data_IF_532443909753
#
_entry.id   IF_532443909753
#
_cell.length_a   1.000
_cell.length_b   1.000
_cell.length_c   1.000
_cell.angle_alpha   90.00
_cell.angle_beta   90.00
_cell.angle_gamma   90.00
#
_symmetry.space_group_name_H-M   'P 1'
#
loop_
_entity.id
_entity.type
_entity.pdbx_description
1 polymer ?
#
# COMPACT_ATOMS: atom_id res chain seq x y z
N UNK A 1 7.35 9.11 3.66
CA UNK A 1 6.12 8.09 3.60
C UNK A 1 5.82 7.68 2.66
N UNK A 2 5.55 8.26 1.51
CA UNK A 2 5.03 7.02 -0.22
C UNK A 2 6.19 5.71 -0.19
N UNK A 3 7.37 6.44 -0.33
CA UNK A 3 8.24 5.26 -1.11
C UNK A 3 8.69 4.34 0.20
N UNK A 4 8.69 4.99 1.25
CA UNK A 4 8.95 3.88 2.44
C UNK A 4 8.18 2.66 2.83
N UNK A 5 7.02 3.31 2.80
CA UNK A 5 5.29 2.64 2.92
C UNK A 5 5.45 1.29 2.01
N UNK A 6 5.15 1.76 0.34
CA UNK A 6 5.30 0.88 -0.62
C UNK A 6 6.72 0.08 -0.50
N UNK A 7 7.72 0.68 -0.21
CA UNK A 7 8.90 -0.19 -0.25
C UNK A 7 8.60 -1.59 0.99
N UNK A 8 8.18 -1.35 1.98
CA UNK A 8 7.33 -2.36 3.07
C UNK A 8 6.38 -2.93 2.74
N UNK A 9 6.06 -2.95 1.59
CA UNK A 9 4.95 -4.07 1.02
C UNK A 9 5.45 -4.86 0.17
N UNK A 10 6.66 -5.00 -0.39
CA UNK A 10 6.91 -5.58 -1.50
C UNK A 10 8.08 -6.47 -0.99
N UNK A 11 8.32 -7.77 -1.56
CA UNK A 11 9.40 -8.57 -1.14
C UNK A 11 10.08 -8.82 -2.90
N UNK A 12 11.49 -8.13 -2.43
CA UNK A 12 12.48 -7.43 -3.35
C UNK A 12 13.21 -8.81 -3.98
N UNK A 13 13.40 -10.16 -2.91
CA UNK A 13 14.02 -10.87 -3.92
C UNK A 13 12.63 -12.06 -4.66
N UNK A 14 11.43 -12.15 -4.14
CA UNK A 14 10.65 -12.36 -4.58
C UNK A 14 10.29 -11.75 -6.36
N UNK A 15 10.25 -10.76 -6.25
CA UNK A 15 10.00 -9.38 -7.36
C UNK A 15 11.18 -9.62 -8.70
N UNK A 16 12.70 -10.14 -7.90
CA UNK A 16 13.72 -10.53 -8.65
C UNK A 16 14.30 -9.02 -9.60
N UNK A 17 14.90 -9.06 -10.39
CA UNK A 17 16.02 -7.77 -11.00
C UNK A 17 14.75 -6.93 -12.09
N UNK A 18 13.95 -6.39 -11.51
CA UNK A 18 13.07 -5.55 -11.86
C UNK A 18 12.99 -4.46 -11.22
N UNK A 19 12.65 -3.04 -11.59
CA UNK A 19 12.92 -1.94 -11.39
C UNK A 19 11.39 -0.92 -11.84
N UNK A 20 10.96 -0.89 -10.36
CA UNK A 20 9.28 -0.26 -10.63
C UNK A 20 9.36 1.16 -10.00
N UNK A 21 8.65 1.87 -10.86
CA UNK A 21 8.13 3.34 -10.88
C UNK A 21 6.99 3.70 -10.40
N UNK A 22 6.94 3.97 -9.42
CA UNK A 22 5.26 4.71 -9.02
C UNK A 22 5.48 5.91 -9.52
N UNK A 23 4.75 6.62 -9.74
CA UNK A 23 4.09 7.69 -10.52
C UNK A 23 2.93 8.20 -9.36
N UNK A 24 2.51 8.83 -8.56
CA UNK A 24 1.31 9.35 -7.84
C UNK A 24 0.95 11.16 -8.73
N UNK A 25 -0.21 11.17 -9.59
CA UNK A 25 -0.39 12.24 -9.68
C UNK A 25 -1.95 12.66 -9.14
N UNK A 26 -2.08 13.97 -8.55
CA UNK A 26 -3.18 14.21 -7.95
C UNK A 26 -4.11 15.20 -8.71
N UNK A 27 -5.30 14.32 -9.46
CA UNK A 27 -5.46 15.19 -9.91
C UNK A 27 -6.95 16.15 -9.09
N UNK A 28 -7.23 16.13 -8.00
CA UNK A 28 -8.25 16.81 -7.19
C UNK A 28 -7.71 16.65 -6.07
N UNK A 29 -7.19 17.73 -5.05
CA UNK A 29 -6.75 17.18 -3.71
C UNK A 29 -7.67 18.64 -2.96
N UNK A 30 -7.98 17.23 -1.85
CA UNK A 30 -8.26 17.19 -0.27
C UNK A 30 -7.30 17.28 0.94
N UNK A 31 -8.33 16.99 1.97
CA UNK A 31 -7.00 16.54 3.23
C UNK A 31 -6.88 15.09 2.82
N UNK A 32 -5.91 14.15 3.20
CA UNK A 32 -5.10 13.30 3.22
C UNK A 32 -4.41 12.67 1.66
N UNK A 33 -4.29 13.44 1.13
CA UNK A 33 -3.69 13.61 -0.26
C UNK A 33 -2.44 12.07 -0.56
N UNK A 34 -1.66 12.32 0.60
CA UNK A 34 -0.44 11.44 0.67
C UNK A 34 -0.74 9.84 0.87
N UNK A 35 -2.29 9.69 1.84
CA UNK A 35 -2.89 8.50 2.58
C UNK A 35 -3.52 7.66 0.82
N UNK A 36 -4.37 8.47 0.39
CA UNK A 36 -4.62 8.31 -0.97
C UNK A 36 -3.81 7.56 -1.72
N UNK A 37 -2.44 8.21 -2.05
CA UNK A 37 -1.39 8.22 -2.89
C UNK A 37 -0.79 6.51 -2.93
N UNK A 38 -0.75 6.71 -1.18
CA UNK A 38 -0.21 5.03 -1.11
C UNK A 38 -1.19 3.91 -1.30
N UNK A 39 -2.17 4.41 -1.00
CA UNK A 39 -3.56 3.54 -1.07
C UNK A 39 -3.83 2.99 -2.56
N UNK A 40 -3.72 3.88 -3.24
CA UNK A 40 -4.06 3.57 -5.04
C UNK A 40 -2.58 3.40 -5.49
N UNK A 41 -1.33 3.66 -4.97
CA UNK A 41 -0.33 3.16 -5.59
C UNK A 41 -0.05 1.67 -5.05
N UNK A 42 -0.77 0.74 -4.15
CA UNK A 42 -0.48 -0.34 -4.14
C UNK A 42 -1.40 -1.40 -4.25
N UNK A 43 -2.77 -0.78 -5.18
CA UNK A 43 -3.64 -1.18 -6.59
C UNK A 43 -2.66 -1.24 -7.49
N UNK A 44 -1.77 -0.29 -8.18
CA UNK A 44 -0.78 -0.30 -9.38
C UNK A 44 -0.15 -1.16 -9.03
N UNK A 45 0.69 -1.40 -8.15
CA UNK A 45 1.78 -2.32 -7.90
C UNK A 45 1.07 -3.76 -7.52
N UNK A 46 0.16 -4.05 -7.30
CA UNK A 46 -0.43 -5.52 -7.48
C UNK A 46 -0.63 -5.67 -8.95
N UNK A 47 -1.62 -4.62 -9.85
CA UNK A 47 -2.02 -5.01 -11.42
C UNK A 47 -0.32 -5.07 -12.17
N UNK A 48 0.44 -4.32 -11.79
CA UNK A 48 1.74 -4.11 -12.24
C UNK A 48 2.45 -5.47 -12.36
N UNK A 49 2.43 -6.02 -11.16
CA UNK A 49 3.00 -7.38 -11.00
C UNK A 49 2.14 -8.88 -11.43
N UNK A 50 1.27 -8.23 -11.57
CA UNK A 50 0.04 -9.43 -12.25
C UNK A 50 0.52 -9.67 -13.72
N UNK A 51 0.51 -8.03 -14.27
CA UNK A 51 1.16 -8.15 -15.94
C UNK A 51 2.99 -8.75 -15.68
N UNK A 52 3.41 -8.42 -14.76
CA UNK A 52 4.70 -8.80 -15.25
C UNK A 52 4.99 -10.34 -15.15
N UNK A 53 3.91 -10.70 -14.35
CA UNK A 53 3.86 -12.86 -14.32
C UNK A 53 3.64 -13.11 -15.27
N UNK A 54 2.18 -12.76 -15.43
CA UNK A 54 1.42 -13.19 -17.13
C UNK A 54 2.74 -13.00 -18.42
N UNK A 55 3.41 -11.81 -18.41
CA UNK A 55 4.40 -11.59 -19.68
C UNK A 55 5.84 -12.45 -19.39
N UNK A 56 5.83 -13.15 -18.22
CA UNK A 56 7.17 -14.22 -18.05
C UNK A 56 8.42 -13.03 -17.02
N UNK A 57 8.24 -11.97 -17.71
CA UNK A 57 9.07 -10.96 -16.90
C UNK A 57 9.87 -11.04 -15.15
N UNK A 58 8.18 -11.67 -14.59
CA UNK A 58 8.25 -12.04 -12.86
C UNK A 58 7.71 -13.10 -12.74
N UNK A 59 9.08 -13.80 -12.65
CA UNK A 59 9.14 -15.01 -12.26
C UNK A 59 9.63 -16.06 -10.73
N UNK A 60 8.95 -17.07 -10.02
CA UNK A 60 9.44 -17.72 -9.06
C UNK A 60 10.94 -18.19 -8.89
N UNK A 61 11.97 -17.66 -8.31
CA UNK A 61 13.44 -17.51 -7.83
C UNK A 61 14.11 -18.76 -9.03
N UNK A 62 13.38 -20.45 -9.06
CA UNK A 62 13.86 -21.67 -9.25
C UNK A 62 12.96 -21.40 -10.91
N UNK A 63 12.62 -20.94 -11.38
CA UNK A 63 11.80 -20.69 -12.85
C UNK A 63 12.83 -19.64 -13.32
N UNK A 64 13.67 -18.54 -12.76
CA UNK A 64 14.24 -18.05 -13.29
C UNK A 64 15.62 -18.30 -14.47
N UNK A 65 15.28 -17.57 -15.61
CA UNK A 65 16.39 -17.85 -16.51
C UNK A 65 17.86 -17.88 -15.72
N UNK A 66 18.95 -18.53 -16.06
CA UNK A 66 20.78 -18.48 -15.91
C UNK A 66 20.99 -17.30 -16.85
N UNK A 67 22.41 -16.36 -17.02
CA UNK A 67 22.45 -15.88 -18.20
C UNK A 67 22.81 -16.61 -19.54
N UNK A 68 23.43 -17.69 -19.22
CA UNK A 68 23.30 -18.93 -20.50
C UNK A 68 22.14 -19.18 -21.28
N UNK A 69 21.12 -19.56 -20.10
CA UNK A 69 20.04 -19.56 -21.07
C UNK A 69 19.08 -18.69 -21.57
N UNK A 70 19.39 -17.29 -21.11
CA UNK A 70 18.64 -15.70 -21.35
C UNK A 70 19.88 -15.44 -23.12
N UNK A 71 20.75 -16.03 -22.94
CA UNK A 71 21.52 -15.95 -24.22
C UNK A 71 21.23 -16.67 -24.92
N UNK A 72 20.50 -17.99 -25.13
CA UNK A 72 20.61 -19.17 -25.73
C UNK A 72 18.95 -19.20 -26.05
N UNK A 73 18.17 -17.72 -26.07
CA UNK A 73 16.95 -17.71 -26.81
C UNK A 73 15.49 -18.71 -25.89
N UNK A 74 16.27 -18.77 -24.49
CA UNK A 74 15.40 -18.65 -23.33
C UNK A 74 14.02 -18.17 -23.93
N UNK A 75 12.94 -19.27 -23.58
CA UNK A 75 11.62 -18.74 -23.44
C UNK A 75 11.03 -18.57 -21.63
N UNK A 76 9.95 -17.93 -20.88
CA UNK A 76 9.36 -18.12 -20.12
C UNK A 76 8.24 -19.20 -19.81
N UNK A 77 8.36 -19.78 -19.21
CA UNK A 77 7.23 -20.85 -19.01
C UNK A 77 5.87 -20.11 -18.74
N UNK A 78 4.86 -20.50 -19.05
CA UNK A 78 3.70 -20.07 -18.84
C UNK A 78 3.36 -20.27 -17.43
N UNK A 79 3.33 -19.91 -16.56
CA UNK A 79 2.45 -20.47 -15.11
C UNK A 79 0.96 -20.38 -15.25
N UNK A 80 0.21 -21.69 -14.36
CA UNK A 80 -0.85 -21.72 -14.31
C UNK A 80 -1.47 -20.08 -13.22
N UNK A 81 -2.82 -20.24 -13.38
CA UNK A 81 -3.49 -19.32 -12.54
C UNK A 81 -2.75 -19.63 -11.32
N UNK A 82 -3.22 -20.44 -10.32
CA UNK A 82 -2.75 -20.67 -9.34
C UNK A 82 -1.43 -20.35 -9.09
N UNK A 83 -0.19 -21.08 -9.76
CA UNK A 83 0.93 -20.33 -9.29
C UNK A 83 1.28 -19.27 -9.44
N UNK A 84 0.47 -18.39 -10.39
CA UNK A 84 0.81 -16.82 -11.04
C UNK A 84 0.06 -15.68 -9.35
N UNK A 85 -1.04 -16.52 -9.20
CA UNK A 85 -1.68 -15.99 -7.79
C UNK A 85 -0.61 -16.02 -6.69
N UNK A 86 0.01 -17.29 -6.42
CA UNK A 86 0.97 -17.56 -5.07
C UNK A 86 2.54 -16.50 -5.56
N UNK A 87 2.66 -16.89 -6.50
CA UNK A 87 3.99 -15.86 -7.03
C UNK A 87 3.51 -14.24 -6.75
N UNK A 88 2.50 -13.99 -6.98
CA UNK A 88 1.47 -12.15 -6.46
C UNK A 88 1.95 -12.38 -4.96
N UNK A 89 1.23 -13.04 -4.54
CA UNK A 89 1.33 -13.02 -3.01
C UNK A 89 2.46 -13.29 -2.08
N UNK A 90 3.46 -14.08 -2.86
CA UNK A 90 4.74 -13.42 -2.39
C UNK A 90 5.53 -12.27 -2.61
N UNK A 91 5.16 -11.86 -3.82
CA UNK A 91 5.77 -10.57 -4.41
C UNK A 91 5.40 -9.13 -3.45
N UNK A 92 3.61 -9.47 -3.08
CA UNK A 92 3.25 -8.21 -2.13
C UNK A 92 2.38 -9.03 -1.27
N UNK A 93 3.08 -9.49 -0.26
CA UNK A 93 2.64 -10.55 0.89
C UNK A 93 1.22 -10.19 1.28
N UNK A 94 1.23 -8.74 1.73
CA UNK A 94 0.12 -8.05 1.82
C UNK A 94 0.13 -6.93 1.27
N UNK A 95 -1.64 -6.81 1.22
CA UNK A 95 -1.86 -5.19 0.85
C UNK A 95 -1.32 -4.04 1.72
N UNK A 96 -1.24 -2.87 1.17
CA UNK A 96 -0.95 -1.67 2.36
C UNK A 96 -2.34 -0.72 1.89
N UNK A 97 -2.79 0.34 3.08
CA UNK A 97 -3.55 1.35 2.98
C UNK A 97 -2.88 1.93 4.02
N UNK A 98 -3.41 3.58 3.69
CA UNK A 98 -3.30 4.93 4.40
C UNK A 98 -4.43 5.33 4.49
N UNK A 99 -4.54 6.19 5.83
CA UNK A 99 -5.58 6.84 5.92
C UNK A 99 -5.30 8.28 6.65
N UNK A 100 -5.52 9.28 6.90
CA UNK A 100 -5.51 9.96 7.76
C UNK A 100 -6.64 10.28 8.76
N UNK A 101 -6.45 10.38 10.14
CA UNK A 101 -7.15 10.55 11.31
C UNK A 101 -6.64 11.81 12.09
N UNK A 102 -7.63 12.23 12.95
CA UNK A 102 -7.50 13.54 13.50
C UNK A 102 -8.25 13.96 14.71
N UNK A 103 -7.49 14.69 15.51
CA UNK A 103 -8.43 15.32 16.72
C UNK A 103 -8.57 16.77 16.78
N UNK A 104 -10.10 17.26 16.32
CA UNK A 104 -10.80 18.67 16.87
C UNK A 104 -11.51 19.03 18.07
N UNK A 105 -10.59 19.56 18.55
CA UNK A 105 -11.42 19.59 19.81
C UNK A 105 -10.91 18.24 20.93
N UNK A 106 -12.18 17.73 21.27
CA UNK A 106 -12.42 17.07 21.96
C UNK A 106 -12.90 15.33 20.83
N UNK A 107 -13.05 15.23 19.83
CA UNK A 107 -13.51 14.60 19.10
C UNK A 107 -12.33 13.79 17.66
N UNK A 108 -12.35 12.84 17.69
CA UNK A 108 -11.86 11.70 16.69
C UNK A 108 -12.53 11.72 15.52
N UNK A 109 -11.85 12.30 14.90
CA UNK A 109 -12.16 11.91 13.33
C UNK A 109 -11.34 11.01 12.23
N UNK A 110 -12.39 10.68 11.23
CA UNK A 110 -11.22 9.00 10.21
C UNK A 110 -11.51 10.35 9.16
N UNK A 111 -10.45 10.06 8.17
CA UNK A 111 -9.98 10.96 7.17
C UNK A 111 -10.80 12.06 6.41
N UNK A 112 -9.59 12.94 7.30
CA UNK A 112 -9.63 14.47 7.28
C UNK A 112 -9.87 15.00 5.95
N UNK A 113 -10.93 15.94 5.27
CA UNK A 113 -11.35 16.74 4.95
C UNK A 113 -10.52 18.25 4.56
N UNK A 114 -10.12 18.63 4.17
CA UNK A 114 -9.40 20.00 4.40
C UNK A 114 -9.88 21.07 5.05
N UNK A 115 -10.91 20.90 5.90
CA UNK A 115 -11.46 21.85 6.27
C UNK A 115 -11.42 21.00 7.65
N UNK A 116 -11.45 19.77 8.19
CA UNK A 116 -10.84 19.13 9.42
C UNK A 116 -9.69 19.16 9.63
N UNK A 117 -8.79 19.02 8.39
CA UNK A 117 -6.78 18.99 8.50
C UNK A 117 -6.78 19.90 9.12
N UNK A 118 -7.09 21.42 8.57
CA UNK A 118 -6.92 22.43 8.90
C UNK A 118 -7.19 23.03 10.31
N UNK A 119 -8.00 22.66 10.62
CA UNK A 119 -8.41 23.14 12.21
C UNK A 119 -8.14 21.68 12.80
N UNK A 120 -7.34 20.76 13.03
CA UNK A 120 -6.88 20.15 13.57
C UNK A 120 -6.31 20.40 14.71
N UNK A 121 -6.40 20.00 16.03
CA UNK A 121 -5.61 19.75 17.16
C UNK A 121 -4.11 18.58 17.22
N UNK A 122 -4.83 17.58 16.63
CA UNK A 122 -3.47 16.94 16.27
C UNK A 122 -4.38 16.13 14.84
N UNK A 123 -3.50 15.87 13.75
CA UNK A 123 -3.14 15.59 12.43
C UNK A 123 -2.08 14.04 12.88
N UNK A 124 -3.07 13.21 11.81
CA UNK A 124 -2.27 11.87 12.38
C UNK A 124 -2.37 11.08 10.89
N UNK A 125 -1.50 10.53 10.47
CA UNK A 125 -1.29 9.58 8.74
C UNK A 125 -0.57 8.38 9.05
N UNK A 126 -1.59 7.29 9.70
CA UNK A 126 -1.20 5.89 9.84
C UNK A 126 -1.28 4.80 8.45
N UNK A 127 -0.54 4.28 8.36
CA UNK A 127 0.38 3.47 6.97
C UNK A 127 -0.05 2.03 7.54
N UNK A 128 -1.06 1.18 7.15
CA UNK A 128 -1.01 -0.52 7.99
C UNK A 128 -1.39 -1.09 6.74
N UNK A 129 -1.21 -2.52 7.09
CA UNK A 129 -1.00 -3.87 5.88
C UNK A 129 -2.26 -4.50 6.14
N UNK A 130 -3.16 -5.28 5.48
CA UNK A 130 -4.45 -6.16 5.50
C UNK A 130 -4.46 -6.88 6.54
N UNK A 131 -3.18 -7.67 6.92
CA UNK A 131 -2.76 -8.20 8.31
C UNK A 131 -3.15 -7.34 9.84
N UNK A 132 -3.19 -6.11 9.81
CA UNK A 132 -3.58 -5.67 11.19
C UNK A 132 -2.09 -5.15 11.39
N UNK A 133 -1.11 -5.10 11.20
CA UNK A 133 0.44 -4.31 11.30
C UNK A 133 -0.10 -2.71 10.47
N UNK A 134 0.68 -1.94 11.70
CA UNK A 134 1.13 -0.86 11.29
C UNK A 134 2.74 -0.90 10.58
N UNK A 135 3.22 -0.26 9.34
CA UNK A 135 3.73 0.34 8.44
C UNK A 135 4.55 1.95 8.96
N UNK A 136 4.04 2.68 9.34
CA UNK A 136 4.22 3.65 9.32
C UNK A 136 3.36 4.26 10.31
N UNK A 137 3.72 5.08 11.13
CA UNK A 137 2.42 6.27 12.41
C UNK A 137 2.86 7.38 12.32
N UNK A 138 2.57 8.66 11.41
CA UNK A 138 2.79 9.88 11.88
C UNK A 138 2.16 10.54 12.58
N UNK A 139 2.19 10.89 13.86
CA UNK A 139 0.92 12.35 13.98
C UNK A 139 1.90 13.45 14.82
N UNK A 140 1.02 14.47 14.58
CA UNK A 140 1.71 16.21 14.93
C UNK A 140 0.54 16.75 15.68
N UNK A 141 1.02 16.96 16.60
CA UNK A 141 -0.21 18.33 17.66
C UNK A 141 0.31 19.71 17.15
N UNK A 142 -0.53 20.19 16.62
CA UNK A 142 -0.21 21.59 15.42
C UNK A 142 -0.42 22.48 16.58
N UNK A 143 -0.08 22.78 17.30
CA UNK A 143 -0.16 24.27 18.13
C UNK A 143 -0.83 23.15 19.83
N UNK A 144 -1.04 22.18 19.85
CA UNK A 144 -1.03 21.49 20.81
C UNK A 144 -0.27 20.42 21.02
N UNK A 145 -0.50 19.29 22.58
CA UNK A 145 -0.30 18.08 22.85
C UNK A 145 -1.17 17.05 22.73
N UNK A 146 -1.23 15.90 22.60
CA UNK A 146 -2.51 14.97 23.16
C UNK A 146 -1.16 14.11 24.08
N UNK A 147 -2.46 13.03 24.41
CA UNK A 147 -2.41 12.28 25.84
C UNK A 147 -1.90 10.79 25.11
N UNK A 148 -1.65 9.92 25.82
CA UNK A 148 -1.59 8.39 25.38
C UNK A 148 -2.99 7.74 24.94
N UNK A 149 -3.99 8.33 25.88
CA UNK A 149 -5.65 7.98 25.40
C UNK A 149 -6.33 8.31 24.64
N UNK A 150 -5.88 9.57 23.69
CA UNK A 150 -6.19 10.37 22.93
C UNK A 150 -4.98 9.44 21.39
N UNK A 151 -4.28 9.17 21.60
CA UNK A 151 -3.23 8.60 20.56
C UNK A 151 -4.24 7.13 20.65
N UNK A 152 -4.83 6.85 21.60
CA UNK A 152 -4.97 5.30 21.30
C UNK A 152 -6.15 4.86 20.51
N UNK A 153 -7.02 6.39 21.32
CA UNK A 153 -8.19 6.73 20.23
C UNK A 153 -8.16 6.61 18.88
N UNK A 154 -7.18 7.53 18.38
CA UNK A 154 -7.07 7.92 17.25
C UNK A 154 -5.83 6.70 16.61
N UNK A 155 -5.39 5.92 16.95
CA UNK A 155 -4.79 4.58 16.15
C UNK A 155 -6.15 3.42 16.10
N UNK A 156 -7.20 3.18 16.86
CA UNK A 156 -8.31 2.83 16.66
C UNK A 156 -9.46 3.22 16.20
N UNK A 157 -9.44 4.63 15.73
CA UNK A 157 -10.02 5.06 14.48
C UNK A 157 -9.52 4.61 13.02
N UNK A 158 -8.21 4.62 13.29
CA UNK A 158 -7.42 4.82 12.10
C UNK A 158 -7.65 3.13 11.49
N UNK A 159 -7.26 2.10 12.16
CA UNK A 159 -7.30 0.67 12.35
C UNK A 159 -8.58 0.44 11.62
N UNK A 160 -10.03 0.71 11.89
CA UNK A 160 -10.75 0.95 11.30
C UNK A 160 -11.01 1.30 10.13
N UNK A 161 -10.64 2.28 9.35
CA UNK A 161 -10.76 2.90 8.25
C UNK A 161 -9.33 1.74 7.29
N UNK A 162 -8.15 1.24 7.74
CA UNK A 162 -7.79 0.84 7.20
C UNK A 162 -8.31 -0.35 6.81
N UNK A 163 -8.95 -1.04 7.56
CA UNK A 163 -9.45 -2.12 7.45
C UNK A 163 -10.65 -2.08 5.88
N UNK A 164 -11.68 -1.13 6.41
CA UNK A 164 -12.87 -0.80 5.43
C UNK A 164 -11.98 -0.07 4.24
N UNK A 165 -10.80 0.30 3.79
CA UNK A 165 -9.96 -0.01 2.53
C UNK A 165 -8.99 -0.87 2.47
N UNK A 166 -8.78 -1.82 2.76
CA UNK A 166 -8.16 -2.84 2.76
C UNK A 166 -9.49 -4.26 1.68
N UNK A 167 -10.51 -4.05 2.71
CA UNK A 167 -11.12 -4.26 1.92
C UNK A 167 -12.28 -3.94 0.69
N UNK A 168 -12.18 -2.72 0.35
CA UNK A 168 -12.45 -2.03 -0.92
C UNK A 168 -11.47 -2.31 -2.09
N UNK A 169 -10.04 -2.05 -1.40
CA UNK A 169 -8.68 -2.99 -2.43
C UNK A 169 -9.04 -4.14 -3.22
N UNK A 170 -9.42 -4.99 -2.29
CA UNK A 170 -9.65 -6.40 -2.60
C UNK A 170 -10.93 -6.79 -3.83
N UNK A 171 -12.01 -5.61 -3.44
CA UNK A 171 -13.28 -5.74 -3.84
C UNK A 171 -13.13 -5.11 -5.99
N UNK A 172 -11.92 -4.32 -5.50
CA UNK A 172 -11.39 -3.48 -7.00
C UNK A 172 -10.39 -4.58 -7.63
N UNK A 173 -9.54 -4.92 -6.85
CA UNK A 173 -8.67 -6.03 -7.52
C UNK A 173 -9.14 -7.03 -8.00
N UNK A 174 -10.41 -7.78 -7.47
CA UNK A 174 -11.43 -8.84 -8.60
C UNK A 174 -12.02 -8.23 -9.44
N UNK A 175 -12.36 -7.32 -9.33
CA UNK A 175 -13.47 -6.67 -10.88
C UNK A 175 -12.46 -6.54 -11.74
N UNK A 176 -11.05 -6.28 -11.95
CA UNK A 176 -9.79 -6.10 -13.15
C UNK A 176 -9.21 -7.52 -13.05
N UNK A 177 -10.16 -9.07 -12.99
CA UNK A 177 -9.46 -9.96 -13.57
C UNK A 177 -10.15 -10.21 -15.18
#
# INVERSE_FOLDING_TARGET
MIARSLRGAIDLEALGPIALTVDCDVLNADGGTRCASITAANIALRLAVRRLIASGDCLPVDLRPTREQRDSGWTAPTLSEAESRNHENKVIPHDLSAISVGLVGEEVYLDLDYILDSNADVDMNVVGTSNGKFVEVQGTGEESTFSYDELQALLDMARNGLKQLSEMQLAVLKGVE
#
